data_IF_723418921509
#
_entry.id   IF_723418921509
#
_cell.length_a   1.000
_cell.length_b   1.000
_cell.length_c   1.000
_cell.angle_alpha   90.00
_cell.angle_beta   90.00
_cell.angle_gamma   90.00
#
_symmetry.space_group_name_H-M   'P 1'
#
loop_
_entity.id
_entity.type
_entity.pdbx_description
1 polymer ?
#
# COMPACT_ATOMS: atom_id res chain seq x y z
N UNK A 1 15.19 -24.18 -13.70
CA UNK A 1 13.96 -23.72 -14.08
C UNK A 1 13.68 -22.54 -13.36
N UNK A 2 14.19 -21.84 -14.87
CA UNK A 2 13.31 -20.09 -14.46
C UNK A 2 12.23 -19.68 -14.45
N UNK A 3 11.30 -20.95 -15.19
CA UNK A 3 9.59 -20.30 -15.21
C UNK A 3 9.05 -20.38 -13.70
N UNK A 4 8.99 -21.83 -12.94
CA UNK A 4 9.15 -21.94 -11.96
C UNK A 4 9.14 -21.64 -10.83
N UNK A 5 10.62 -20.63 -10.67
CA UNK A 5 10.50 -19.51 -9.83
C UNK A 5 10.11 -18.42 -9.85
N UNK A 6 9.62 -17.95 -11.47
CA UNK A 6 8.69 -16.74 -11.52
C UNK A 6 7.22 -17.02 -11.30
N UNK A 7 6.81 -17.92 -11.43
CA UNK A 7 5.55 -18.75 -10.95
C UNK A 7 5.12 -18.37 -9.12
N UNK A 8 6.56 -19.13 -8.58
CA UNK A 8 6.40 -18.73 -7.45
C UNK A 8 6.31 -17.33 -6.71
N UNK A 9 7.02 -16.40 -7.24
CA UNK A 9 6.94 -15.21 -6.96
C UNK A 9 5.84 -14.41 -7.69
N UNK A 10 5.10 -14.73 -8.82
CA UNK A 10 3.50 -14.39 -8.75
C UNK A 10 2.40 -14.64 -8.12
N UNK A 11 3.08 -15.83 -7.65
CA UNK A 11 1.51 -16.53 -6.38
C UNK A 11 2.05 -15.65 -5.41
N UNK A 12 2.94 -15.35 -4.77
CA UNK A 12 3.38 -14.36 -3.66
C UNK A 12 2.75 -13.46 -3.67
N UNK A 13 3.10 -12.61 -5.07
CA UNK A 13 2.56 -11.25 -4.82
C UNK A 13 1.24 -11.35 -4.96
N UNK A 14 0.24 -12.16 -5.48
CA UNK A 14 -1.17 -12.63 -5.79
C UNK A 14 -1.67 -12.85 -4.52
N UNK A 15 -0.73 -13.41 -3.55
CA UNK A 15 -1.71 -13.50 -2.30
C UNK A 15 -1.40 -12.56 -1.47
N UNK A 16 -0.51 -11.46 -1.54
CA UNK A 16 0.22 -10.81 -0.45
C UNK A 16 -1.19 -10.37 1.19
N UNK A 17 -1.99 -10.02 0.34
CA UNK A 17 -3.21 -9.83 1.70
C UNK A 17 -4.08 -10.92 1.92
N UNK A 18 -4.27 -11.98 1.18
CA UNK A 18 -4.62 -13.11 1.33
C UNK A 18 -5.43 -13.72 3.03
N UNK A 19 -6.21 -12.70 3.51
CA UNK A 19 -6.54 -12.85 5.10
C UNK A 19 -7.57 -14.04 5.21
N UNK A 20 -8.28 -13.85 3.91
CA UNK A 20 -9.38 -14.87 3.94
C UNK A 20 -8.92 -16.56 4.37
N UNK A 21 -7.61 -17.00 3.97
CA UNK A 21 -6.82 -18.09 4.20
C UNK A 21 -6.72 -18.11 5.57
N UNK A 22 -6.77 -18.88 6.21
CA UNK A 22 -6.34 -19.52 7.28
C UNK A 22 -5.90 -21.00 7.60
N UNK A 23 -4.67 -21.40 7.45
CA UNK A 23 -3.95 -22.67 6.91
C UNK A 23 -3.87 -23.18 8.07
N UNK A 24 -3.76 -23.08 9.53
CA UNK A 24 -3.94 -23.17 10.82
C UNK A 24 -5.30 -23.51 11.11
N UNK A 25 -6.39 -23.14 10.46
CA UNK A 25 -7.95 -23.46 10.67
C UNK A 25 -8.31 -23.46 11.98
N UNK A 26 -7.90 -21.94 12.62
CA UNK A 26 -8.01 -21.47 13.67
C UNK A 26 -7.60 -22.29 14.83
N UNK A 27 -6.67 -23.12 14.73
CA UNK A 27 -6.41 -23.66 15.65
C UNK A 27 -4.32 -23.17 16.34
N UNK A 28 -4.18 -21.80 15.62
CA UNK A 28 -3.12 -21.45 16.19
C UNK A 28 -3.50 -19.87 17.07
N UNK A 29 -2.22 -19.20 17.29
CA UNK A 29 -2.34 -17.95 18.18
C UNK A 29 -2.25 -17.14 17.27
N UNK A 30 -2.31 -16.83 15.83
CA UNK A 30 -2.56 -16.50 15.22
C UNK A 30 -2.86 -17.14 13.77
N UNK A 31 -3.38 -16.13 12.38
CA UNK A 31 -3.62 -16.14 11.07
C UNK A 31 -2.86 -16.93 10.51
N UNK A 32 -2.23 -18.21 10.41
CA UNK A 32 -1.50 -18.75 9.08
C UNK A 32 -1.85 -18.46 7.65
N UNK A 33 -1.51 -16.99 7.42
CA UNK A 33 -2.37 -16.41 6.04
C UNK A 33 -1.59 -17.46 4.88
N UNK A 34 -1.82 -17.75 3.35
CA UNK A 34 -0.66 -17.89 2.73
C UNK A 34 0.77 -17.33 2.17
N UNK A 35 0.32 -15.89 2.58
CA UNK A 35 1.54 -14.60 2.56
C UNK A 35 2.87 -15.54 3.41
N UNK A 36 2.11 -15.69 4.62
CA UNK A 36 3.19 -16.06 5.90
C UNK A 36 3.77 -17.90 5.34
N UNK A 37 2.94 -18.16 4.98
CA UNK A 37 3.58 -19.59 4.17
C UNK A 37 4.03 -19.67 3.24
N UNK A 38 4.55 -19.04 2.44
CA UNK A 38 4.77 -18.92 0.95
C UNK A 38 6.46 -18.11 1.02
N UNK A 39 6.34 -16.97 1.85
CA UNK A 39 7.19 -16.27 2.42
C UNK A 39 8.69 -16.86 2.56
N UNK A 40 8.71 -18.17 3.16
CA UNK A 40 10.00 -18.88 3.57
C UNK A 40 10.13 -19.33 2.09
N UNK A 41 9.15 -20.03 1.89
CA UNK A 41 9.28 -21.01 0.33
C UNK A 41 9.95 -20.23 -0.73
N UNK A 42 9.58 -18.69 -0.89
CA UNK A 42 10.04 -17.85 -1.63
C UNK A 42 11.19 -17.45 -1.77
N UNK A 43 11.99 -17.00 -0.23
CA UNK A 43 13.18 -16.54 0.11
C UNK A 43 14.33 -17.56 -0.07
N UNK A 44 13.79 -18.98 0.58
CA UNK A 44 14.90 -19.99 0.21
C UNK A 44 15.30 -20.36 -1.23
N UNK A 45 13.94 -20.26 -2.09
CA UNK A 45 14.54 -20.65 -3.58
C UNK A 45 14.88 -19.32 -4.15
N UNK A 46 14.60 -18.19 -3.70
CA UNK A 46 15.36 -16.77 -4.07
C UNK A 46 16.66 -17.04 -3.97
N UNK A 47 17.58 -17.66 -2.51
CA UNK A 47 18.52 -17.49 -1.73
C UNK A 47 19.59 -18.25 -2.34
N UNK A 48 19.21 -19.71 -3.06
CA UNK A 48 19.54 -20.65 -3.66
C UNK A 48 19.90 -20.32 -5.13
N UNK A 49 18.88 -19.52 -5.77
CA UNK A 49 19.58 -18.45 -6.95
C UNK A 49 20.33 -17.40 -7.12
N UNK A 50 20.39 -16.82 -5.84
CA UNK A 50 21.68 -16.13 -5.97
C UNK A 50 22.72 -17.01 -5.38
N UNK A 51 22.51 -17.70 -4.55
CA UNK A 51 24.08 -18.48 -4.64
C UNK A 51 24.34 -19.07 -5.77
N UNK A 52 23.45 -20.18 -6.76
CA UNK A 52 24.21 -19.91 -8.05
C UNK A 52 24.75 -19.59 -8.63
N UNK A 53 24.60 -17.96 -8.50
CA UNK A 53 25.06 -17.15 -9.34
C UNK A 53 26.25 -16.01 -9.18
N UNK A 54 26.71 -17.00 -8.19
CA UNK A 54 28.15 -16.49 -6.98
C UNK A 54 28.33 -15.31 -5.91
N UNK A 55 26.83 -15.17 -5.41
CA UNK A 55 26.47 -14.31 -4.33
C UNK A 55 26.71 -12.54 -4.55
N UNK A 56 26.71 -12.04 -5.36
CA UNK A 56 26.77 -10.87 -6.16
C UNK A 56 25.32 -10.04 -6.16
N UNK A 57 25.12 -9.45 -4.88
CA UNK A 57 23.29 -8.77 -4.60
C UNK A 57 24.16 -7.38 -5.07
N UNK A 58 23.70 -6.84 -6.24
CA UNK A 58 23.55 -5.28 -6.28
C UNK A 58 22.16 -4.64 -6.45
N UNK A 59 21.92 -4.19 -4.37
CA UNK A 59 21.06 -3.36 -4.22
C UNK A 59 20.36 -2.26 -5.28
N UNK A 60 19.13 -2.07 -5.54
CA UNK A 60 18.69 -0.98 -6.29
C UNK A 60 18.89 0.17 -5.59
N UNK A 61 18.93 1.37 -5.97
CA UNK A 61 19.01 2.52 -5.40
C UNK A 61 18.16 3.21 -4.45
N UNK A 62 18.77 3.34 -3.45
CA UNK A 62 17.31 3.82 -1.92
C UNK A 62 17.00 3.04 -1.38
N UNK A 63 17.58 1.77 -1.74
CA UNK A 63 17.23 0.10 -1.08
C UNK A 63 18.16 0.23 0.56
N UNK A 64 19.35 0.74 0.82
CA UNK A 64 20.17 1.05 2.10
C UNK A 64 19.34 2.05 3.05
N UNK A 65 18.97 3.09 2.14
CA UNK A 65 18.04 4.10 3.13
C UNK A 65 16.43 3.53 3.35
N UNK A 66 16.09 2.97 2.79
CA UNK A 66 14.49 2.20 2.91
C UNK A 66 14.72 1.56 4.45
N UNK A 67 15.63 0.66 3.58
CA UNK A 67 15.77 -0.23 5.02
C UNK A 67 16.22 -0.26 6.27
N UNK A 68 17.15 1.03 6.28
CA UNK A 68 17.28 1.89 7.64
C UNK A 68 16.34 2.59 8.15
N UNK A 69 15.66 3.14 7.41
CA UNK A 69 14.20 3.63 7.43
C UNK A 69 12.87 3.04 8.02
N UNK A 70 12.89 1.62 7.63
CA UNK A 70 12.19 0.75 8.26
C UNK A 70 13.07 0.21 9.41
N UNK A 71 14.21 -0.47 9.24
CA UNK A 71 14.85 -0.84 10.48
C UNK A 71 14.29 0.20 11.55
N UNK A 72 14.22 1.42 11.67
CA UNK A 72 14.43 2.48 12.82
C UNK A 72 12.88 2.23 13.29
N UNK A 73 11.88 2.39 12.33
CA UNK A 73 10.70 2.81 12.37
C UNK A 73 10.46 0.86 13.71
N UNK A 74 10.93 -0.43 13.00
CA UNK A 74 10.72 -1.41 13.45
C UNK A 74 11.41 -1.22 14.94
N UNK A 75 12.15 -0.92 15.15
CA UNK A 75 13.00 -0.91 16.67
C UNK A 75 12.13 -0.18 17.33
N UNK A 76 11.63 0.75 16.90
CA UNK A 76 10.64 2.16 18.00
C UNK A 76 9.42 1.65 18.49
N UNK A 77 8.99 0.43 17.20
CA UNK A 77 7.84 -0.25 17.75
C UNK A 77 8.28 -1.45 18.78
N UNK A 78 9.47 -2.24 18.66
CA UNK A 78 9.83 -3.18 19.60
C UNK A 78 10.27 -2.86 20.74
N UNK A 79 11.14 -1.27 20.74
CA UNK A 79 11.51 -0.63 22.06
C UNK A 79 9.38 -0.50 22.81
N UNK A 80 8.69 -0.03 22.38
CA UNK A 80 7.07 1.07 23.02
C UNK A 80 6.65 -0.61 23.03
N UNK A 81 6.62 -1.72 22.83
CA UNK A 81 6.26 -3.40 22.62
C UNK A 81 6.80 -3.67 23.99
N UNK A 82 8.40 -3.01 24.20
CA UNK A 82 8.85 -4.21 26.00
C UNK A 82 8.09 -3.03 26.74
N UNK A 83 8.07 -1.80 26.77
CA UNK A 83 7.09 -0.72 27.85
C UNK A 83 5.51 -1.07 27.94
N UNK A 84 4.94 -1.96 27.10
CA UNK A 84 3.82 -2.20 27.13
C UNK A 84 2.82 -2.63 27.99
N UNK A 85 1.72 -2.12 28.30
CA UNK A 85 0.62 -2.08 28.79
C UNK A 85 -0.29 -3.42 29.05
N UNK A 86 0.18 -4.15 27.68
CA UNK A 86 0.03 -5.69 27.01
C UNK A 86 1.09 -6.23 26.89
N UNK A 87 2.08 -6.92 27.90
CA UNK A 87 3.16 -7.36 27.06
C UNK A 87 3.48 -7.98 26.14
N UNK A 88 2.00 -9.09 26.18
CA UNK A 88 2.38 -10.67 25.85
C UNK A 88 1.88 -10.34 24.48
N UNK A 89 0.62 -9.62 24.13
CA UNK A 89 0.10 -9.59 23.25
C UNK A 89 0.60 -8.38 22.36
N UNK A 90 1.16 -7.34 22.75
CA UNK A 90 2.74 -6.76 22.13
C UNK A 90 3.50 -7.65 21.71
N UNK A 91 4.11 -8.04 21.97
CA UNK A 91 5.44 -8.97 21.75
C UNK A 91 5.06 -9.79 20.65
N UNK A 92 3.67 -10.50 20.54
CA UNK A 92 3.40 -10.97 19.81
C UNK A 92 3.22 -10.33 17.86
N UNK A 93 2.51 -9.44 18.54
CA UNK A 93 1.96 -8.42 17.22
C UNK A 93 3.12 -7.97 16.73
N UNK A 94 4.02 -7.32 17.77
CA UNK A 94 5.46 -6.60 16.89
C UNK A 94 6.30 -7.74 16.14
N UNK A 95 6.24 -9.36 16.70
CA UNK A 95 7.38 -9.96 16.19
C UNK A 95 6.36 -10.36 15.20
N UNK A 96 5.41 -10.80 14.76
CA UNK A 96 4.87 -11.16 13.58
C UNK A 96 5.04 -10.21 12.82
N UNK A 97 4.99 -8.53 13.10
CA UNK A 97 5.09 -7.29 11.85
C UNK A 97 6.66 -7.45 11.59
N UNK A 98 7.41 -7.95 12.49
CA UNK A 98 8.98 -7.69 12.11
C UNK A 98 9.09 -8.90 11.13
N UNK A 99 8.64 -9.98 10.99
CA UNK A 99 8.79 -11.12 10.35
C UNK A 99 8.17 -10.63 8.87
N UNK A 100 6.75 -9.74 8.86
CA UNK A 100 5.67 -10.00 7.44
C UNK A 100 7.03 -8.86 6.97
N UNK A 101 7.12 -7.69 7.55
CA UNK A 101 7.63 -6.70 7.01
C UNK A 101 9.13 -7.29 6.59
N UNK A 102 10.26 -7.92 6.78
CA UNK A 102 11.12 -8.38 6.87
C UNK A 102 11.26 -9.45 5.78
N UNK A 103 10.38 -10.36 5.31
CA UNK A 103 9.74 -11.09 3.99
C UNK A 103 9.71 -9.63 2.88
N UNK A 104 8.29 -9.39 3.41
CA UNK A 104 8.91 -8.10 2.23
C UNK A 104 9.81 -7.56 1.98
N UNK A 105 10.56 -7.23 2.59
CA UNK A 105 11.63 -6.41 2.17
C UNK A 105 12.72 -7.12 1.62
N UNK A 106 12.90 -8.33 2.13
CA UNK A 106 14.02 -9.11 1.51
C UNK A 106 13.14 -9.86 -0.14
N UNK A 107 11.99 -10.22 -0.02
CA UNK A 107 11.42 -10.94 -1.62
C UNK A 107 11.52 -9.35 -2.20
N UNK A 108 10.98 -8.64 -1.75
CA UNK A 108 10.91 -7.44 -2.72
C UNK A 108 12.20 -7.08 -3.29
N UNK A 109 13.12 -6.93 -2.71
CA UNK A 109 14.86 -6.73 -3.40
C UNK A 109 15.39 -8.23 -4.04
N UNK A 110 15.12 -9.24 -3.49
CA UNK A 110 14.79 -10.34 -4.34
C UNK A 110 13.68 -10.35 -5.98
N UNK A 111 12.96 -9.85 -6.19
CA UNK A 111 12.05 -9.08 -7.18
C UNK A 111 13.06 -8.11 -7.83
N UNK A 112 13.28 -7.35 -7.36
CA UNK A 112 14.10 -6.13 -7.65
C UNK A 112 15.66 -6.16 -8.87
N UNK A 113 15.71 -7.68 -8.17
CA UNK A 113 17.09 -8.41 -8.89
C UNK A 113 16.89 -8.87 -10.32
N UNK A 114 15.77 -9.22 -10.20
CA UNK A 114 15.16 -9.99 -11.53
C UNK A 114 15.52 -9.41 -12.82
N UNK A 115 15.99 -9.30 -13.96
CA UNK A 115 15.74 -8.92 -15.27
C UNK A 115 14.48 -8.11 -15.42
N UNK A 116 13.03 -8.41 -14.82
CA UNK A 116 11.91 -8.16 -15.64
C UNK A 116 11.21 -8.14 -14.67
N UNK A 117 10.89 -7.36 -13.52
CA UNK A 117 10.46 -7.53 -12.31
C UNK A 117 8.83 -6.75 -12.43
N UNK A 118 9.13 -6.02 -13.57
CA UNK A 118 7.84 -5.11 -13.54
C UNK A 118 6.62 -6.61 -14.59
N UNK A 119 7.47 -7.25 -15.34
CA UNK A 119 6.22 -8.68 -15.57
C UNK A 119 6.20 -9.55 -14.40
N UNK A 120 6.63 -10.21 -13.47
CA UNK A 120 6.13 -10.53 -12.19
C UNK A 120 5.23 -9.48 -11.67
N UNK A 121 5.27 -8.75 -11.18
CA UNK A 121 4.25 -7.62 -10.40
C UNK A 121 3.47 -7.39 -11.45
N UNK A 122 2.93 -7.49 -12.19
CA UNK A 122 2.11 -7.14 -13.24
C UNK A 122 1.46 -8.69 -13.08
N UNK A 123 2.11 -9.83 -13.85
CA UNK A 123 1.46 -11.35 -13.53
C UNK A 123 0.85 -11.28 -12.12
N UNK A 124 1.42 -11.24 -10.73
CA UNK A 124 0.98 -10.97 -9.67
C UNK A 124 -0.34 -10.52 -9.18
N UNK A 125 0.00 -8.91 -9.80
CA UNK A 125 -1.33 -8.10 -9.64
C UNK A 125 -2.53 -8.43 -10.78
N UNK A 126 -2.46 -9.22 -11.61
CA UNK A 126 -3.40 -9.73 -12.51
C UNK A 126 -4.16 -11.11 -12.05
N UNK A 127 -2.93 -12.01 -11.20
CA UNK A 127 -3.63 -13.38 -10.94
C UNK A 127 -4.81 -12.70 -9.59
N UNK A 128 -4.07 -11.77 -9.02
CA UNK A 128 -4.97 -11.43 -7.73
C UNK A 128 -6.29 -10.77 -8.11
N UNK A 129 -6.44 -9.74 -8.61
CA UNK A 129 -7.44 -9.45 -9.18
C UNK A 129 -8.39 -10.63 -9.95
N UNK A 130 -8.07 -11.54 -10.58
CA UNK A 130 -8.50 -12.68 -10.58
C UNK A 130 -9.11 -13.17 -9.67
N UNK A 131 -7.95 -13.95 -9.04
CA UNK A 131 -8.87 -13.85 -7.69
C UNK A 131 -9.69 -13.48 -6.64
N UNK A 132 -9.90 -11.96 -6.42
CA UNK A 132 -10.45 -11.17 -5.78
C UNK A 132 -12.21 -11.37 -6.79
N UNK A 133 -11.89 -11.40 -8.03
CA UNK A 133 -12.86 -11.81 -8.82
C UNK A 133 -13.59 -12.82 -8.38
N UNK A 134 -12.78 -14.21 -8.34
CA UNK A 134 -13.62 -15.62 -8.38
C UNK A 134 -14.24 -15.17 -6.68
N UNK A 135 -13.62 -14.86 -5.76
CA UNK A 135 -13.97 -15.17 -4.26
C UNK A 135 -15.21 -14.43 -3.87
N UNK A 136 -15.16 -13.21 -4.75
CA UNK A 136 -16.44 -12.00 -4.55
C UNK A 136 -17.43 -12.98 -5.07
N UNK A 137 -17.12 -13.53 -6.55
CA UNK A 137 -18.56 -14.16 -6.93
C UNK A 137 -18.74 -15.77 -6.12
N UNK A 138 -17.82 -16.19 -5.78
CA UNK A 138 -18.30 -17.19 -4.55
C UNK A 138 -19.09 -16.74 -2.99
N UNK A 139 -18.43 -15.07 -2.60
CA UNK A 139 -19.13 -14.51 -1.31
C UNK A 139 -20.59 -14.11 -1.78
N UNK A 140 -20.62 -14.03 -3.24
CA UNK A 140 -22.14 -13.80 -3.78
C UNK A 140 -23.20 -14.73 -3.88
N UNK A 141 -22.29 -15.94 -4.07
CA UNK A 141 -23.52 -17.07 -4.51
C UNK A 141 -23.44 -17.46 -3.44
N UNK A 142 -22.68 -17.89 -1.80
CA UNK A 142 -23.29 -18.02 -0.83
C UNK A 142 -24.40 -17.04 0.03
N UNK A 143 -24.05 -15.74 -0.51
CA UNK A 143 -24.78 -14.55 -0.24
C UNK A 143 -26.28 -15.28 -0.15
N UNK A 144 -26.53 -15.63 -1.56
CA UNK A 144 -27.89 -16.41 -2.04
C UNK A 144 -27.81 -17.58 -1.69
N UNK A 145 -27.48 -18.34 -1.25
CA UNK A 145 -27.70 -19.75 -0.68
C UNK A 145 -27.43 -20.02 0.38
N UNK A 146 -28.51 -19.81 1.30
CA UNK A 146 -28.95 -20.28 3.00
C UNK A 146 -27.66 -21.17 3.02
N UNK A 147 -26.61 -22.27 2.59
CA UNK A 147 -25.92 -23.41 3.34
C UNK A 147 -25.57 -23.81 2.68
N UNK A 148 -24.61 -23.63 1.25
CA UNK A 148 -24.16 -24.87 0.58
C UNK A 148 -22.25 -24.37 1.08
N UNK A 149 -21.86 -24.01 1.77
CA UNK A 149 -20.05 -24.08 2.35
C UNK A 149 -20.13 -25.32 3.00
N UNK A 150 -19.04 -26.17 2.41
CA UNK A 150 -18.57 -27.06 3.27
C UNK A 150 -18.23 -27.14 4.72
N UNK A 151 -18.47 -27.20 5.55
CA UNK A 151 -17.30 -27.29 6.92
C UNK A 151 -16.24 -27.27 6.56
N UNK A 152 -15.23 -28.44 6.62
CA UNK A 152 -14.32 -28.39 6.53
C UNK A 152 -13.34 -27.58 5.51
N UNK A 153 -14.00 -26.94 4.62
CA UNK A 153 -13.63 -25.73 3.90
C UNK A 153 -13.46 -24.62 4.85
N UNK A 154 -14.95 -24.25 5.60
CA UNK A 154 -14.89 -23.25 5.72
C UNK A 154 -14.06 -22.89 7.46
N UNK A 155 -13.70 -23.90 7.77
CA UNK A 155 -12.45 -23.69 8.92
C UNK A 155 -11.30 -23.01 8.20
N UNK A 156 -10.54 -23.41 7.09
CA UNK A 156 -9.72 -22.81 6.19
C UNK A 156 -9.87 -21.88 5.04
N UNK A 157 -11.22 -21.84 4.83
CA UNK A 157 -11.38 -20.24 3.73
C UNK A 157 -12.53 -19.82 4.32
N UNK A 158 -12.50 -18.79 5.02
CA UNK A 158 -13.86 -18.02 5.59
C UNK A 158 -14.22 -17.32 3.64
N UNK A 159 -15.48 -17.56 3.65
CA UNK A 159 -15.78 -17.01 2.56
C UNK A 159 -17.35 -16.21 2.60
N UNK A 160 -17.33 -15.95 4.61
CA UNK A 160 -18.79 -14.71 4.79
C UNK A 160 -18.30 -13.82 4.24
N UNK A 161 -19.25 -12.92 3.78
CA UNK A 161 -19.40 -11.81 3.39
C UNK A 161 -19.60 -10.77 4.71
N UNK A 162 -19.02 -9.92 4.52
CA UNK A 162 -19.32 -8.96 5.50
C UNK A 162 -20.44 -8.07 5.01
N UNK A 163 -21.40 -7.76 6.38
CA UNK A 163 -23.00 -7.01 5.93
C UNK A 163 -22.78 -5.44 5.87
N UNK A 164 -22.99 -4.93 5.28
CA UNK A 164 -23.44 -3.47 5.63
C UNK A 164 -24.61 -2.99 6.05
N UNK A 165 -24.83 -2.79 6.92
CA UNK A 165 -26.46 -2.36 7.67
C UNK A 165 -27.59 -3.55 7.83
N UNK A 166 -26.53 -4.82 8.11
CA UNK A 166 -27.22 -6.06 7.93
C UNK A 166 -27.56 -6.66 6.73
N UNK A 167 -27.98 -5.84 5.85
CA UNK A 167 -28.73 -6.37 4.53
C UNK A 167 -28.00 -6.20 3.27
N UNK A 168 -26.55 -5.56 2.97
CA UNK A 168 -26.29 -5.61 1.86
C UNK A 168 -24.32 -6.17 2.14
N UNK A 169 -24.30 -7.29 0.90
CA UNK A 169 -22.94 -7.76 1.44
C UNK A 169 -21.92 -6.88 1.24
N UNK A 170 -20.65 -7.01 1.92
CA UNK A 170 -19.18 -6.37 1.27
C UNK A 170 -18.49 -7.35 0.27
N UNK A 171 -18.38 -7.29 -0.76
CA UNK A 171 -17.54 -8.41 -1.61
C UNK A 171 -15.97 -7.89 -1.00
N UNK A 172 -15.15 -8.00 -0.28
CA UNK A 172 -13.89 -7.83 0.33
C UNK A 172 -13.02 -8.77 -0.64
N UNK A 173 -13.07 -9.36 -1.78
CA UNK A 173 -12.41 -10.18 -2.05
C UNK A 173 -11.15 -11.02 -0.79
N UNK A 174 -9.97 -11.02 -1.32
CA UNK A 174 -8.86 -12.04 -0.42
C UNK A 174 -8.89 -10.99 0.60
N UNK A 175 -8.86 -10.00 1.47
CA UNK A 175 -9.43 -9.95 2.28
C UNK A 175 -10.25 -10.19 3.64
N UNK A 176 -10.44 -10.41 4.64
CA UNK A 176 -11.65 -10.35 5.89
C UNK A 176 -11.75 -8.76 6.20
N UNK A 177 -11.29 -7.73 6.13
CA UNK A 177 -11.64 -6.53 6.38
C UNK A 177 -11.44 -5.70 4.81
N UNK A 178 -13.14 -4.80 5.00
CA UNK A 178 -13.19 -4.62 3.31
C UNK A 178 -12.75 -3.16 3.29
N UNK A 179 -12.15 -2.51 4.00
CA UNK A 179 -11.03 -1.57 4.10
C UNK A 179 -9.76 -2.36 3.32
N UNK A 180 -9.16 -3.03 3.97
CA UNK A 180 -7.75 -3.65 3.50
C UNK A 180 -7.89 -4.03 2.11
N UNK A 181 -9.45 -5.02 1.59
CA UNK A 181 -9.46 -5.34 0.73
C UNK A 181 -10.05 -4.53 -0.76
N UNK A 182 -10.46 -3.53 -0.02
CA UNK A 182 -10.29 -2.18 -1.19
C UNK A 182 -8.96 -1.49 -1.37
N UNK A 183 -8.34 -1.32 -0.21
CA UNK A 183 -6.79 -0.88 -0.38
C UNK A 183 -6.13 -1.88 -1.13
N UNK A 184 -6.05 -3.10 -1.07
CA UNK A 184 -5.43 -4.26 -1.40
C UNK A 184 -5.86 -4.40 -3.13
N UNK A 185 -6.74 -4.44 -3.46
CA UNK A 185 -6.93 -4.30 -5.08
C UNK A 185 -6.58 -3.15 -5.26
N UNK A 186 -6.89 -1.67 -4.88
CA UNK A 186 -6.28 -0.12 -5.64
C UNK A 186 -4.75 -0.13 -5.50
N UNK A 187 -3.69 -1.36 -4.75
CA UNK A 187 -2.65 -1.51 -4.60
C UNK A 187 -2.22 -2.64 -6.00
N UNK A 188 -3.56 -3.51 -6.37
CA UNK A 188 -3.23 -4.05 -8.00
C UNK A 188 -3.26 -3.40 -8.94
N UNK A 189 -4.26 -2.74 -8.69
CA UNK A 189 -4.97 -2.11 -9.79
C UNK A 189 -3.47 -1.19 -10.52
N UNK A 190 -3.04 -0.58 -9.24
CA UNK A 190 -1.79 0.81 -9.59
C UNK A 190 -0.51 -0.07 -9.97
N UNK A 191 -0.17 -0.90 -9.48
CA UNK A 191 0.59 -1.78 -10.25
C UNK A 191 0.39 -2.09 -11.45
N UNK A 192 -0.55 -2.72 -12.20
CA UNK A 192 -0.83 -2.88 -13.39
C UNK A 192 -0.81 -1.74 -14.07
N UNK A 193 -1.17 -0.33 -13.86
CA UNK A 193 -1.22 1.28 -14.80
C UNK A 193 -0.02 1.63 -14.65
N UNK A 194 0.80 1.12 -13.51
CA UNK A 194 2.23 1.63 -13.71
C UNK A 194 3.15 0.52 -14.33
N UNK A 195 3.10 -0.23 -14.11
CA UNK A 195 4.14 -1.42 -14.75
C UNK A 195 3.60 -1.83 -16.04
N UNK A 196 2.73 -2.21 -16.30
CA UNK A 196 2.09 -3.03 -17.63
C UNK A 196 2.71 -2.32 -18.60
N UNK A 197 3.17 -2.50 -19.76
CA UNK A 197 3.54 -2.21 -21.48
C UNK A 197 2.24 -1.46 -21.87
N UNK A 198 2.23 -0.58 -22.73
CA UNK A 198 1.14 0.13 -23.01
C UNK A 198 0.44 -1.01 -24.13
N UNK A 199 0.79 -1.37 -24.77
CA UNK A 199 0.06 -2.32 -26.01
C UNK A 199 -0.96 -3.87 -25.08
N UNK A 200 -0.55 -4.02 -23.56
CA UNK A 200 -2.12 -4.55 -23.38
C UNK A 200 -3.35 -3.95 -22.98
N UNK A 201 -4.30 -4.63 -22.81
CA UNK A 201 -5.86 -4.20 -22.68
C UNK A 201 -6.06 -3.90 -20.98
N UNK A 202 -4.99 -2.59 -20.85
CA UNK A 202 -5.31 -1.76 -19.37
C UNK A 202 -6.34 -2.15 -18.65
N UNK A 203 -7.13 -1.33 -19.53
CA UNK A 203 -8.72 -0.63 -19.50
C UNK A 203 -9.75 -1.81 -19.09
N UNK A 204 -9.70 -2.94 -19.63
CA UNK A 204 -9.91 -4.19 -18.65
C UNK A 204 -10.15 -4.51 -17.38
N UNK A 205 -8.46 -4.50 -16.90
CA UNK A 205 -7.90 -5.03 -15.77
C UNK A 205 -8.76 -3.38 -14.41
N UNK A 206 -8.49 -2.25 -15.38
CA UNK A 206 -9.01 -0.82 -14.71
C UNK A 206 -10.48 -0.85 -14.85
N UNK A 207 -11.27 -1.58 -15.34
CA UNK A 207 -12.72 -1.24 -15.16
C UNK A 207 -12.67 -2.49 -14.00
N UNK A 208 -12.47 -3.61 -13.66
CA UNK A 208 -12.58 -4.70 -12.61
C UNK A 208 -11.65 -4.20 -11.86
N UNK A 209 -10.61 -3.49 -11.38
CA UNK A 209 -10.39 -3.29 -10.76
C UNK A 209 -11.25 -2.32 -9.66
N UNK A 210 -11.87 -1.30 -10.36
CA UNK A 210 -12.70 -0.06 -9.76
C UNK A 210 -13.83 -0.78 -8.92
N UNK A 211 -14.29 -1.64 -10.00
CA UNK A 211 -15.59 -2.01 -9.44
C UNK A 211 -15.24 -2.95 -8.35
N UNK A 212 -14.27 -3.79 -8.61
CA UNK A 212 -13.99 -4.65 -7.23
C UNK A 212 -13.53 -3.40 -5.65
N UNK A 213 -13.32 -2.33 -6.37
CA UNK A 213 -13.23 -1.37 -5.09
C UNK A 213 -14.26 -0.98 -4.37
N UNK A 214 -15.58 -0.92 -5.44
CA UNK A 214 -16.64 0.06 -5.01
C UNK A 214 -17.21 -1.26 -4.13
N UNK A 215 -17.26 -2.37 -4.78
CA UNK A 215 -18.02 -3.13 -4.00
C UNK A 215 -17.72 -3.78 -2.95
N UNK A 216 -16.60 -3.42 -2.29
CA UNK A 216 -16.01 -3.21 -0.95
C UNK A 216 -16.88 -2.54 -0.08
N UNK A 217 -17.65 -1.92 -0.56
CA UNK A 217 -18.32 -0.60 0.14
C UNK A 217 -17.46 0.08 1.13
N UNK A 218 -16.44 -0.01 1.24
CA UNK A 218 -15.49 0.87 2.03
C UNK A 218 -15.08 2.09 1.82
N UNK A 219 -15.52 3.37 2.42
CA UNK A 219 -15.40 4.74 2.11
C UNK A 219 -13.92 5.00 2.36
N UNK A 220 -12.85 4.68 2.88
CA UNK A 220 -11.43 4.74 3.08
C UNK A 220 -11.09 4.24 1.58
N UNK A 221 -11.19 3.04 1.69
CA UNK A 221 -11.15 2.40 0.20
C UNK A 221 -11.29 3.58 -1.38
N UNK A 222 -12.49 3.69 -1.09
CA UNK A 222 -12.84 4.51 -2.46
C UNK A 222 -12.29 5.90 -2.26
N UNK A 223 -12.74 6.47 -0.62
CA UNK A 223 -11.70 7.85 -0.74
C UNK A 223 -10.31 7.53 -1.23
N UNK A 224 -9.70 7.06 -1.08
CA UNK A 224 -8.14 6.11 -1.70
C UNK A 224 -7.88 6.23 -2.90
N UNK A 225 -9.30 5.49 -3.51
CA UNK A 225 -8.98 5.15 -5.28
C UNK A 225 -9.75 6.71 -5.71
N UNK A 226 -10.36 7.35 -4.99
CA UNK A 226 -10.50 8.77 -5.89
C UNK A 226 -9.48 9.79 -5.49
N UNK A 227 -8.48 9.50 -4.80
CA UNK A 227 -7.61 10.34 -4.90
C UNK A 227 -6.56 10.59 -5.31
N UNK A 228 -6.24 8.78 -5.59
CA UNK A 228 -5.39 8.18 -6.54
C UNK A 228 -5.63 8.64 -8.11
N UNK A 229 -7.06 8.48 -8.50
CA UNK A 229 -7.33 8.69 -9.79
C UNK A 229 -7.01 10.57 -10.06
N UNK A 230 -7.32 11.66 -8.98
CA UNK A 230 -7.26 12.69 -9.08
C UNK A 230 -6.04 12.98 -9.32
N UNK A 231 -5.07 12.87 -8.50
CA UNK A 231 -3.52 12.78 -8.65
C UNK A 231 -2.88 11.90 -9.49
N UNK A 232 -3.47 11.00 -10.31
CA UNK A 232 -2.90 10.43 -11.51
C UNK A 232 -3.71 11.31 -12.80
N UNK A 233 -4.54 11.70 -12.90
CA UNK A 233 -5.24 12.33 -13.93
C UNK A 233 -4.31 14.27 -13.81
N UNK A 234 -3.87 14.47 -12.75
CA UNK A 234 -3.70 15.79 -12.69
C UNK A 234 -2.00 15.80 -12.77
N UNK A 235 -1.03 14.24 -12.28
CA UNK A 235 0.30 14.21 -12.94
C UNK A 235 0.25 14.64 -14.52
N UNK A 236 -0.49 14.45 -15.04
CA UNK A 236 -0.23 15.05 -16.79
C UNK A 236 -0.52 16.36 -16.89
N UNK A 237 -0.99 17.15 -15.76
CA UNK A 237 -1.23 18.48 -15.94
C UNK A 237 0.13 19.03 -14.57
N UNK A 238 0.43 20.32 -14.88
CA UNK A 238 2.09 20.58 -14.38
C UNK A 238 1.47 21.14 -12.78
N UNK A 239 1.14 20.68 -11.84
CA UNK A 239 0.95 20.30 -10.52
C UNK A 239 1.86 19.85 -9.65
N UNK A 240 2.81 21.62 -9.57
CA UNK A 240 4.07 21.45 -8.84
C UNK A 240 3.66 21.71 -7.45
N UNK A 241 4.18 20.43 -6.72
CA UNK A 241 4.59 20.32 -5.32
C UNK A 241 5.93 20.58 -5.37
N UNK A 242 5.78 21.41 -4.28
CA UNK A 242 7.51 22.50 -4.12
C UNK A 242 7.35 21.74 -2.83
N UNK A 243 9.01 21.99 -2.90
CA UNK A 243 9.80 21.74 -1.32
C UNK A 243 9.30 22.41 0.14
N UNK A 244 8.96 23.78 -0.84
CA UNK A 244 8.29 24.98 0.16
C UNK A 244 6.70 24.37 0.47
N UNK A 245 6.02 23.78 -0.04
CA UNK A 245 4.69 22.99 0.35
C UNK A 245 4.74 21.99 1.23
N UNK A 246 5.60 21.29 1.01
CA UNK A 246 6.08 19.71 1.63
C UNK A 246 6.50 20.74 3.13
N UNK A 247 7.38 21.52 3.19
CA UNK A 247 8.11 22.37 4.03
C UNK A 247 6.91 22.76 4.97
N UNK A 248 6.04 23.45 4.61
CA UNK A 248 4.68 24.21 5.43
C UNK A 248 3.91 22.80 5.66
N UNK A 249 3.59 21.95 5.44
CA UNK A 249 2.77 20.49 5.76
C UNK A 249 3.91 20.43 6.99
N UNK A 250 5.06 19.50 6.76
CA UNK A 250 6.08 19.50 7.81
C UNK A 250 5.81 20.14 9.01
N UNK A 251 6.13 21.62 8.70
CA UNK A 251 6.41 22.80 9.46
C UNK A 251 4.87 22.60 10.26
N UNK A 252 3.79 22.68 9.66
CA UNK A 252 2.02 22.46 10.01
C UNK A 252 2.00 21.47 11.40
N UNK A 253 2.12 20.30 10.44
CA UNK A 253 2.53 19.01 11.36
C UNK A 253 3.07 19.12 12.69
N UNK A 254 4.31 19.75 12.59
CA UNK A 254 5.39 20.11 13.42
C UNK A 254 5.02 20.87 14.85
N UNK A 255 4.61 21.85 14.30
CA UNK A 255 4.08 23.09 14.89
C UNK A 255 2.48 22.76 15.93
N UNK A 256 1.27 21.48 15.22
CA UNK A 256 0.44 21.06 15.51
C UNK A 256 0.73 19.94 16.65
N UNK A 257 1.51 19.41 16.21
CA UNK A 257 2.24 18.45 16.89
C UNK A 257 2.73 19.06 18.52
N UNK A 258 3.85 20.33 18.27
CA UNK A 258 3.67 21.39 19.05
C UNK A 258 3.01 22.07 20.13
N UNK A 259 2.19 22.63 19.32
CA UNK A 259 0.78 23.55 19.52
C UNK A 259 0.47 22.44 20.45
N UNK A 260 0.06 21.33 20.27
CA UNK A 260 -0.72 19.94 21.40
C UNK A 260 -0.14 20.23 22.35
N UNK A 261 1.29 19.64 22.31
CA UNK A 261 1.84 19.61 23.62
C UNK A 261 1.91 20.69 24.26
N UNK A 262 1.99 21.48 23.92
CA UNK A 262 2.39 22.93 24.90
C UNK A 262 1.05 23.86 25.27
N UNK A 263 -0.30 23.43 24.99
CA UNK A 263 -1.42 23.75 25.22
C UNK A 263 -2.38 22.53 26.11
N UNK A 264 -2.55 22.92 26.91
CA UNK A 264 -3.25 22.48 28.31
C UNK A 264 -4.46 22.00 27.90
N UNK A 265 -5.33 23.79 27.27
CA UNK A 265 -6.68 23.90 27.03
C UNK A 265 -7.14 23.37 25.10
N UNK A 266 -6.18 23.10 24.25
CA UNK A 266 -6.18 23.02 23.36
C UNK A 266 -7.69 21.71 22.90
N UNK A 267 -7.43 20.84 23.92
CA UNK A 267 -8.19 19.49 23.73
C UNK A 267 -9.46 19.92 24.28
N UNK A 268 -9.75 20.48 25.48
CA UNK A 268 -10.81 21.10 25.41
C UNK A 268 -12.03 21.44 24.61
N UNK A 269 -10.99 22.16 23.61
CA UNK A 269 -12.03 23.05 22.30
C UNK A 269 -11.68 22.13 21.20
N UNK A 270 -11.08 21.33 20.84
CA UNK A 270 -11.25 20.48 19.97
C UNK A 270 -12.63 18.95 20.22
N UNK A 271 -12.53 18.49 21.57
CA UNK A 271 -13.76 18.08 21.83
C UNK A 271 -15.03 18.64 21.94
N UNK A 272 -14.86 19.83 22.30
CA UNK A 272 -16.12 20.14 22.39
C UNK A 272 -16.38 20.66 21.03
N UNK A 273 -15.84 20.82 19.73
CA UNK A 273 -15.92 20.88 18.25
C UNK A 273 -16.60 19.62 17.67
N UNK A 274 -16.05 18.64 18.36
CA UNK A 274 -16.76 17.36 17.78
C UNK A 274 -17.40 16.91 18.33
N UNK A 275 -17.93 17.29 19.44
CA UNK A 275 -19.44 17.08 20.43
C UNK A 275 -20.13 17.51 19.44
N UNK A 276 -19.78 19.27 19.30
CA UNK A 276 -21.12 20.12 18.25
C UNK A 276 -21.10 19.83 17.09
N UNK A 277 -20.21 19.18 16.32
CA UNK A 277 -20.07 18.32 14.66
C UNK A 277 -21.21 16.75 15.23
N UNK A 278 -20.60 16.23 16.38
CA UNK A 278 -21.53 15.01 15.92
C UNK A 278 -22.94 15.24 16.78
N UNK A 279 -23.47 16.13 17.38
CA UNK A 279 -24.76 16.39 18.09
C UNK A 279 -25.56 17.74 16.55
N UNK A 280 -25.12 17.88 15.64
CA UNK A 280 -25.59 18.50 14.47
C UNK A 280 -25.70 17.54 12.98
N UNK A 281 -24.94 16.38 13.51
CA UNK A 281 -25.22 15.71 12.50
C UNK A 281 -26.06 14.32 13.06
N UNK A 282 -26.94 14.13 12.81
CA UNK A 282 -27.80 12.66 14.08
C UNK A 282 -28.85 12.01 12.38
N UNK A 283 -28.82 10.92 12.54
CA UNK A 283 -29.18 9.89 13.67
C UNK A 283 -28.09 8.75 13.43
N UNK A 284 -27.39 8.47 11.98
CA UNK A 284 -26.98 7.06 11.37
C UNK A 284 -25.32 6.87 11.19
N UNK A 285 -24.89 8.45 11.49
CA UNK A 285 -23.57 8.65 11.10
C UNK A 285 -22.46 8.31 12.07
N UNK A 286 -22.78 7.43 12.91
CA UNK A 286 -22.03 6.08 13.88
C UNK A 286 -20.83 6.44 13.26
N UNK A 287 -19.86 5.65 12.06
CA UNK A 287 -18.49 5.62 11.77
C UNK A 287 -17.52 7.13 11.81
N UNK A 288 -18.32 8.20 11.71
CA UNK A 288 -17.43 9.88 11.62
C UNK A 288 -17.44 9.96 12.93
N UNK A 289 -18.46 9.96 13.88
CA UNK A 289 -18.09 10.09 14.97
C UNK A 289 -16.81 9.30 15.77
N UNK A 290 -17.24 7.96 15.40
CA UNK A 290 -16.48 7.11 16.35
C UNK A 290 -15.22 7.60 15.67
N UNK A 291 -14.51 7.66 14.47
CA UNK A 291 -13.01 8.00 14.35
C UNK A 291 -12.61 9.65 14.95
N UNK A 292 -13.68 10.51 14.90
CA UNK A 292 -13.02 11.67 15.61
C UNK A 292 -12.81 11.39 16.86
N UNK A 293 -14.00 10.04 17.77
CA UNK A 293 -13.51 10.28 18.98
C UNK A 293 -12.26 9.58 19.23
N UNK A 294 -11.89 8.23 18.53
CA UNK A 294 -10.73 7.41 18.17
C UNK A 294 -9.25 8.32 18.03
N UNK A 295 -9.50 9.53 17.19
CA UNK A 295 -8.40 10.79 17.24
C UNK A 295 -8.33 10.75 18.45
N UNK A 296 -9.15 11.71 19.22
CA UNK A 296 -9.23 12.57 20.90
C UNK A 296 -8.28 11.74 21.39
N UNK A 297 -9.12 10.56 21.71
CA UNK A 297 -8.69 9.25 22.44
C UNK A 297 -7.02 8.88 22.49
N UNK A 298 -6.85 8.92 21.25
CA UNK A 298 -5.22 8.24 20.93
C UNK A 298 -4.34 9.46 21.06
N UNK A 299 -4.82 11.10 20.65
CA UNK A 299 -3.76 11.66 20.92
C UNK A 299 -3.88 12.14 22.32
N UNK A 300 -4.94 12.22 23.26
CA UNK A 300 -5.04 12.36 24.85
C UNK A 300 -3.92 11.68 25.46
N UNK A 301 -4.14 9.74 24.99
CA UNK A 301 -3.17 8.66 25.41
C UNK A 301 -1.65 8.98 24.92
N UNK A 302 -1.48 9.67 23.78
CA UNK A 302 -0.49 9.70 23.52
C UNK A 302 0.62 11.32 24.18
N UNK A 303 -0.02 12.44 24.52
CA UNK A 303 0.09 13.28 25.66
C UNK A 303 0.41 13.10 26.81
N UNK A 304 -0.98 11.84 27.33
CA UNK A 304 -0.77 11.41 29.23
C UNK A 304 0.29 12.33 29.90
N UNK A 305 1.76 11.73 29.07
CA UNK A 305 2.84 12.03 30.18
C UNK A 305 3.88 11.80 28.58
N UNK A 306 5.33 12.60 29.26
CA UNK A 306 6.29 12.41 28.75
C UNK A 306 6.82 11.34 28.06
N UNK A 307 6.79 10.38 29.02
CA UNK A 307 6.67 8.52 28.25
C UNK A 307 6.49 8.02 27.68
N UNK A 308 4.80 8.56 27.52
CA UNK A 308 3.77 8.13 26.34
C UNK A 308 4.44 9.12 25.07
N UNK A 309 4.31 10.03 25.47
CA UNK A 309 5.03 10.83 23.93
C UNK A 309 6.05 9.87 23.32
N UNK A 310 7.15 9.10 24.19
CA UNK A 310 8.42 9.21 23.81
C UNK A 310 8.03 7.69 23.15
N UNK A 311 7.60 6.69 23.94
CA UNK A 311 7.76 5.13 23.77
C UNK A 311 6.25 4.69 23.49
N UNK A 312 4.90 5.64 23.66
CA UNK A 312 3.71 5.59 23.91
C UNK A 312 3.46 4.31 24.70
N UNK A 313 2.16 3.46 24.47
CA UNK A 313 1.59 2.57 25.53
C UNK A 313 2.00 1.58 25.89
N UNK A 314 2.84 1.11 24.31
CA UNK A 314 3.25 -0.26 23.20
C UNK A 314 2.22 -0.59 22.15
N UNK A 315 3.01 -1.09 21.42
CA UNK A 315 2.75 -1.20 20.02
C UNK A 315 1.63 -2.52 20.00
N UNK A 316 0.55 -2.68 19.67
CA UNK A 316 -0.77 -3.18 19.70
C UNK A 316 -0.89 -3.62 20.50
N UNK A 317 -1.24 -2.48 22.31
CA UNK A 317 -1.96 -2.66 23.04
C UNK A 317 -3.40 -1.69 22.89
N UNK A 318 -3.58 -0.90 21.68
CA UNK A 318 -3.86 0.04 21.64
C UNK A 318 -5.93 -0.37 21.58
N UNK A 319 -5.85 -1.96 21.85
CA UNK A 319 -7.22 -2.08 21.83
C UNK A 319 -8.35 -2.51 23.29
N UNK A 320 -6.65 -1.77 24.36
CA UNK A 320 -7.02 -1.77 25.77
C UNK A 320 -8.03 -0.83 25.82
N UNK A 321 -7.39 0.46 24.87
CA UNK A 321 -7.72 1.73 25.49
C UNK A 321 -9.01 2.33 24.78
N UNK A 322 -9.96 1.29 23.82
CA UNK A 322 -10.63 1.60 23.04
C UNK A 322 -11.63 0.22 23.34
N UNK A 323 -12.11 -0.41 24.48
CA UNK A 323 -13.16 -1.36 24.78
C UNK A 323 -14.20 -0.34 25.04
N UNK A 324 -14.47 0.86 25.38
CA UNK A 324 -15.66 1.65 25.28
C UNK A 324 -16.41 1.88 24.42
N UNK A 325 -15.25 1.77 23.07
CA UNK A 325 -16.47 1.87 22.16
C UNK A 325 -16.04 0.57 21.28
N UNK A 326 -15.29 -0.64 21.09
CA UNK A 326 -15.47 -1.58 20.70
C UNK A 326 -15.07 -2.74 21.71
N UNK A 327 -16.13 -3.30 22.84
CA UNK A 327 -16.14 -3.72 24.18
C UNK A 327 -16.31 -5.22 23.25
N UNK A 328 -14.67 -6.13 23.78
CA UNK A 328 -15.13 -7.41 23.60
C UNK A 328 -14.05 -7.81 22.24
N UNK A 329 -13.75 -6.69 21.52
CA UNK A 329 -12.79 -6.67 20.63
C UNK A 329 -11.09 -6.63 20.65
N UNK A 330 -10.50 -7.65 20.88
CA UNK A 330 -9.15 -7.80 20.85
C UNK A 330 -8.33 -6.79 19.59
N UNK A 331 -8.99 -6.92 18.41
CA UNK A 331 -8.61 -6.16 17.06
C UNK A 331 -8.88 -5.04 17.12
N UNK A 332 -9.60 -4.27 18.16
CA UNK A 332 -9.97 -2.83 18.31
C UNK A 332 -8.53 -2.35 18.14
N UNK A 333 -8.51 -0.71 17.64
CA UNK A 333 -7.80 0.05 17.34
C UNK A 333 -7.87 1.86 16.72
N UNK A 334 -7.13 2.50 16.69
CA UNK A 334 -7.68 3.92 16.43
C UNK A 334 -7.91 4.22 14.98
N UNK A 335 -7.81 3.47 14.12
CA UNK A 335 -8.50 3.31 13.09
C UNK A 335 -7.58 4.22 12.57
N UNK A 336 -6.00 4.76 12.46
CA UNK A 336 -5.85 5.39 11.86
C UNK A 336 -4.31 5.31 11.82
N UNK A 337 -3.12 4.82 10.93
CA UNK A 337 -1.79 4.59 10.75
C UNK A 337 -1.07 5.97 12.12
N UNK A 338 -1.23 7.21 11.88
CA UNK A 338 -0.39 7.83 12.16
C UNK A 338 -0.83 8.01 13.93
N UNK A 339 -2.31 7.77 14.04
CA UNK A 339 -2.45 8.43 15.31
C UNK A 339 -1.80 6.75 16.24
N UNK A 340 -2.58 5.89 15.63
CA UNK A 340 -2.16 4.28 16.57
C UNK A 340 -0.55 4.35 16.82
N UNK A 341 0.37 4.70 15.87
CA UNK A 341 2.14 5.17 16.01
C UNK A 341 2.16 6.08 17.16
N UNK A 342 1.19 7.22 17.16
CA UNK A 342 1.17 8.24 18.17
C UNK A 342 1.40 7.85 19.27
N UNK A 343 0.45 6.86 19.66
CA UNK A 343 -0.67 6.69 20.57
C UNK A 343 0.18 5.71 20.87
N UNK A 344 0.60 4.65 20.08
CA UNK A 344 0.80 3.15 20.80
C UNK A 344 2.66 3.09 20.78
N UNK A 345 3.35 3.79 20.05
CA UNK A 345 4.97 4.22 19.86
C UNK A 345 5.85 5.34 20.27
N UNK A 346 4.79 6.26 20.37
CA UNK A 346 5.40 7.18 20.85
C UNK A 346 5.54 8.25 19.26
N UNK A 347 5.45 9.66 19.80
CA UNK A 347 6.10 10.74 18.95
C UNK A 347 7.12 10.29 17.85
N UNK A 348 8.61 9.74 18.19
CA UNK A 348 9.55 9.14 17.18
C UNK A 348 9.20 8.41 16.06
N UNK A 349 8.25 6.82 16.47
CA UNK A 349 7.49 6.05 15.57
C UNK A 349 6.79 6.89 14.59
N UNK A 350 6.03 7.79 14.45
CA UNK A 350 5.31 8.74 14.51
C UNK A 350 6.14 9.38 13.27
N UNK A 351 6.54 10.45 13.39
CA UNK A 351 7.83 11.41 12.76
C UNK A 351 8.77 10.44 12.04
N UNK A 352 9.14 9.35 12.16
CA UNK A 352 9.89 8.12 11.30
C UNK A 352 8.58 8.15 9.70
N UNK A 353 7.63 7.73 10.57
CA UNK A 353 6.81 7.48 9.55
C UNK A 353 5.92 8.38 8.51
N UNK A 354 5.51 9.42 8.94
CA UNK A 354 5.39 10.42 8.04
C UNK A 354 6.56 10.61 7.38
N UNK A 355 7.82 10.98 7.66
CA UNK A 355 9.10 11.07 7.08
C UNK A 355 9.40 9.99 6.32
N UNK A 356 8.74 8.95 6.10
CA UNK A 356 8.48 8.07 5.22
C UNK A 356 7.74 8.30 3.82
N UNK A 357 6.80 8.65 4.81
CA UNK A 357 5.58 8.93 3.48
C UNK A 357 5.57 10.10 2.70
N UNK A 358 6.10 11.64 3.23
CA UNK A 358 6.37 12.63 2.85
C UNK A 358 7.94 12.76 1.83
N UNK A 359 8.69 11.79 2.37
CA UNK A 359 9.61 11.64 0.98
C UNK A 359 9.48 11.17 -0.15
N UNK A 360 8.38 9.77 -0.50
CA UNK A 360 8.11 9.60 -1.02
C UNK A 360 6.85 10.17 -2.08
N UNK A 361 6.32 11.16 -1.32
CA UNK A 361 5.45 11.98 -2.24
C UNK A 361 6.54 13.49 -2.53
N UNK A 362 7.22 13.60 -2.09
CA UNK A 362 8.15 14.42 -2.31
C UNK A 362 9.14 13.88 -3.87
N UNK A 363 9.08 12.35 -3.81
CA UNK A 363 10.15 11.97 -5.00
C UNK A 363 8.95 12.24 -6.28
N UNK A 364 9.50 12.65 -7.43
CA UNK A 364 8.62 12.62 -8.29
C UNK A 364 8.56 11.12 -8.81
N UNK A 365 7.67 10.36 -9.68
CA UNK A 365 7.64 8.95 -10.03
C UNK A 365 5.98 8.59 -10.25
N UNK A 366 5.90 7.68 -10.97
CA UNK A 366 4.65 6.89 -11.29
C UNK A 366 4.00 6.73 -10.31
N UNK A 367 4.48 6.22 -8.72
CA UNK A 367 4.18 6.00 -7.57
C UNK A 367 3.58 6.83 -6.74
N UNK A 368 3.86 7.95 -7.22
CA UNK A 368 3.73 9.38 -6.21
C UNK A 368 1.97 9.46 -6.34
N UNK A 369 1.06 8.99 -6.98
CA UNK A 369 -0.45 8.67 -6.80
C UNK A 369 -0.84 8.22 -5.69
N UNK A 370 -0.38 6.95 -5.96
CA UNK A 370 -0.58 5.75 -5.13
C UNK A 370 -0.02 6.25 -3.85
N UNK A 371 1.16 6.88 -3.65
CA UNK A 371 1.45 7.50 -2.08
C UNK A 371 0.43 8.01 -1.97
N UNK A 372 0.11 9.22 -2.34
CA UNK A 372 -1.00 10.27 -1.83
C UNK A 372 -2.56 9.10 -1.47
N UNK A 373 -2.74 8.39 -2.17
CA UNK A 373 -3.79 7.71 -1.88
C UNK A 373 -4.01 6.91 -0.72
N UNK A 374 -2.66 5.97 -0.49
CA UNK A 374 -1.80 5.58 0.99
C UNK A 374 -2.20 6.20 2.06
N UNK A 375 -1.36 7.82 2.03
CA UNK A 375 -1.95 8.67 3.16
C UNK A 375 -3.05 8.79 3.47
N UNK A 376 -4.04 8.99 2.50
CA UNK A 376 -5.84 9.43 2.72
C UNK A 376 -6.19 8.31 3.40
N UNK A 377 -5.80 7.04 2.73
CA UNK A 377 -5.33 5.75 3.85
C UNK A 377 -5.96 5.60 4.78
N UNK A 378 -4.24 5.51 5.27
CA UNK A 378 -3.76 5.64 6.60
C UNK A 378 -4.04 6.81 7.59
N UNK A 379 -4.91 7.91 7.03
CA UNK A 379 -5.93 8.82 7.56
C UNK A 379 -6.59 8.43 8.45
N UNK A 380 -7.67 7.65 7.39
CA UNK A 380 -8.86 7.00 8.23
C UNK A 380 -8.95 5.45 8.37
N UNK A 381 -7.61 4.56 8.11
CA UNK A 381 -7.75 3.47 8.46
C UNK A 381 -6.35 3.30 8.77
N UNK A 382 -5.87 1.76 9.38
CA UNK A 382 -4.11 1.39 9.27
C UNK A 382 -3.91 0.10 8.26
N UNK A 383 -2.78 0.84 7.49
CA UNK A 383 -2.24 -0.86 6.40
C UNK A 383 -0.72 -1.20 7.54
N UNK A 384 -0.31 -0.60 8.15
CA UNK A 384 0.93 -1.21 8.75
C UNK A 384 1.21 -2.78 8.56
N UNK A 385 0.18 -3.32 8.89
CA UNK A 385 0.25 -5.13 8.81
C UNK A 385 -0.17 -5.62 7.58
N UNK A 386 -0.29 -5.05 6.76
CA UNK A 386 -0.45 -5.31 5.31
C UNK A 386 0.83 -5.35 4.89
N UNK A 387 0.70 -6.82 4.36
CA UNK A 387 2.51 -6.71 3.11
C UNK A 387 2.26 -5.99 2.22
N UNK A 388 1.35 -6.12 1.31
CA UNK A 388 0.96 -5.25 0.18
C UNK A 388 1.45 -3.32 0.63
N UNK A 389 1.47 -3.20 1.49
CA UNK A 389 1.64 -1.26 1.80
C UNK A 389 3.04 -1.29 2.02
N UNK A 390 4.03 -2.34 2.64
CA UNK A 390 5.33 -2.02 2.62
C UNK A 390 5.96 -2.58 1.05
N UNK A 391 5.43 -3.43 0.31
CA UNK A 391 5.65 -3.80 -1.03
C UNK A 391 6.14 -2.37 -1.31
N UNK A 392 4.86 -1.83 -1.88
CA UNK A 392 4.15 -0.36 -2.19
C UNK A 392 5.61 0.26 -2.17
N UNK A 393 5.12 0.68 -0.73
CA UNK A 393 6.62 1.41 -0.11
C UNK A 393 8.25 1.36 -0.58
N UNK A 394 8.59 0.05 -0.66
CA UNK A 394 10.09 -0.20 -1.14
C UNK A 394 9.55 -0.13 -2.53
N UNK A 395 8.67 -0.64 -3.26
CA UNK A 395 9.23 -0.08 -4.90
C UNK A 395 8.98 1.28 -5.45
N UNK A 396 7.96 2.10 -4.37
CA UNK A 396 8.61 3.76 -4.65
C UNK A 396 9.30 4.22 -4.36
N UNK A 397 9.80 3.79 -2.74
CA UNK A 397 11.29 4.02 -2.83
C UNK A 397 12.83 3.49 -3.71
N UNK A 398 12.75 2.61 -3.87
CA UNK A 398 13.83 1.89 -4.82
C UNK A 398 13.43 2.60 -6.28
N UNK A 399 12.60 2.34 -6.49
CA UNK A 399 12.34 3.06 -8.06
C UNK A 399 12.21 1.87 -8.96
N UNK A 400 11.50 1.00 -8.73
CA UNK A 400 11.71 -0.26 -9.24
C UNK A 400 10.69 -0.61 -10.27
N UNK A 401 11.19 -0.42 -11.94
CA UNK A 401 10.24 -0.42 -12.38
C UNK A 401 9.94 0.36 -13.31
N UNK A 402 10.23 2.00 -13.03
CA UNK A 402 10.29 3.28 -13.85
C UNK A 402 11.18 1.96 -15.62
N UNK A 403 10.43 1.70 -16.56
CA UNK A 403 10.72 1.76 -17.43
C UNK A 403 11.05 2.77 -18.38
N UNK A 404 12.30 3.85 -18.78
CA UNK A 404 12.04 4.74 -19.51
C UNK A 404 10.68 4.77 -20.37
N UNK A 405 10.16 5.64 -20.24
CA UNK A 405 9.33 5.82 -21.40
C UNK A 405 10.43 5.99 -22.53
N UNK A 406 10.39 5.11 -23.54
CA UNK A 406 11.39 4.86 -24.46
C UNK A 406 11.14 6.45 -25.25
N UNK A 407 11.79 7.83 -25.59
CA UNK A 407 11.59 9.02 -25.85
C UNK A 407 11.22 8.61 -27.26
N UNK A 408 9.91 8.91 -27.11
CA UNK A 408 8.42 9.23 -28.31
C UNK A 408 10.05 9.78 -29.20
N UNK A 409 10.52 8.99 -30.51
CA UNK A 409 11.06 9.46 -31.81
C UNK A 409 10.86 11.07 -31.73
N UNK A 410 11.54 11.89 -30.95
CA UNK A 410 11.87 13.22 -31.57
C UNK A 410 12.90 12.75 -32.90
N UNK A 411 12.07 12.31 -33.53
CA UNK A 411 12.51 12.55 -35.34
C UNK A 411 11.74 13.56 -36.07
N UNK A 412 11.56 14.29 -35.88
CA UNK A 412 11.14 15.09 -37.08
C UNK A 412 11.62 14.97 -38.13
N UNK A 413 10.55 14.64 -39.26
CA UNK A 413 10.60 13.91 -40.44
C UNK A 413 11.39 15.32 -41.15
N UNK A 414 12.66 15.04 -41.34
CA UNK A 414 13.57 16.05 -42.42
C UNK A 414 12.93 15.98 -43.61
N UNK A 415 12.10 16.67 -43.89
CA UNK A 415 11.89 16.97 -45.63
C UNK A 415 12.93 17.53 -46.17
N UNK A 416 13.35 16.31 -46.55
CA UNK A 416 14.46 16.67 -47.79
C UNK A 416 13.48 17.39 -48.82
N UNK A 417 13.71 18.42 -49.30
CA UNK A 417 13.09 19.24 -50.44
C UNK A 417 13.54 18.17 -51.66
N UNK A 418 12.59 17.80 -52.53
CA UNK A 418 12.77 17.04 -53.89
C UNK A 418 13.95 18.21 -54.70
N UNK A 419 15.40 17.88 -55.30
CA UNK A 419 16.08 18.78 -56.14
C UNK A 419 14.93 18.63 -57.70
N UNK A 420 14.74 19.54 -58.13
CA UNK A 420 13.77 20.28 -59.39
C UNK A 420 15.74 21.07 -59.72
N UNK A 421 15.96 20.13 -60.81
CA UNK A 421 16.71 20.68 -62.01
C UNK A 421 17.59 20.00 -62.80
N UNK A 422 16.13 19.95 -64.01
CA UNK A 422 16.50 19.31 -64.96
C UNK A 422 17.06 19.82 -66.18
N UNK A 423 18.03 19.41 -66.59
CA UNK A 423 18.85 19.40 -68.27
C UNK A 423 18.36 20.99 -69.15
N UNK A 424 19.62 21.62 -69.39
CA UNK A 424 19.81 22.05 -70.40
C UNK A 424 20.87 21.12 -71.39
N UNK A 425 20.05 20.65 -72.09
CA UNK A 425 20.98 20.71 -73.23
C UNK A 425 21.84 21.50 -74.13
N UNK A 426 23.36 21.37 -74.38
CA UNK A 426 23.62 21.75 -76.22
C UNK A 426 24.88 20.94 -76.33
N UNK A 427 24.63 20.64 -77.31
CA UNK A 427 26.11 20.05 -77.98
C UNK A 427 26.85 21.08 -78.44
N UNK A 428 28.16 20.51 -78.83
CA UNK A 428 29.28 20.29 -79.92
C UNK A 428 30.21 19.39 -79.68
N UNK A 429 30.70 18.93 -80.77
CA UNK A 429 31.22 17.75 -81.91
C UNK A 429 32.67 17.47 -81.75
N UNK A 430 33.17 16.49 -82.02
CA UNK A 430 34.09 15.69 -82.57
C UNK A 430 35.52 15.89 -82.56
N UNK A 431 36.42 15.36 -81.88
CA UNK A 431 37.42 14.54 -83.08
C UNK A 431 38.23 13.23 -81.48
N UNK A 432 37.97 12.01 -82.30
CA UNK A 432 38.62 11.14 -82.70
C UNK A 432 40.15 11.37 -82.92
N UNK A 433 40.54 9.59 -82.68
CA UNK A 433 41.85 8.88 -83.10
C UNK A 433 42.58 9.73 -81.23
N UNK A 434 43.45 8.12 -80.82
CA UNK A 434 44.07 6.90 -81.38
C UNK A 434 45.33 6.69 -81.51
N UNK A 435 45.66 6.15 -80.50
CA UNK A 435 47.01 5.55 -80.09
C UNK A 435 46.76 5.02 -78.63
#
# INVERSE_FOLDING_TARGET
MPEVRDALLVVWVALLGATRVDLLAGAGPFLLTPFLLLSPLVLASELLRVAQQGWEIRLPAGAGSFTVAVSVLLALLVVSAFFSIEPAASARRVSLLVVQVGFVVAIGYAIALRPDPARILVRGAVLALGLTVAVNAAQLALWFQDELWPRPLSLVISLEPGNYFGVIPRLTGLSHDPNLGGLLTLGYLALIQILSPPEHPRSRWVAVGVVMVVLTLSRSAVLAALVYGALRWGAGRQVRITPGSVGALGAMVAAATAAILLSPGFWDGLVGVAEILGTRLTPDEGSASEHAILFARGIQVATESVKQALVGVGYGAGYVLVQDIFPGNEYGNFHSLFITFFAEAGTPALLVSVAIFVHLLLREGPYRPLIGALVVFNLFQQAHTEPNLWLILLLAWSGVAVVPASPASAGSPSFSSPSSDAASFSSVSRTRTGR
#
